data_IF_596656116565
#
_entry.id   IF_596656116565
#
_cell.length_a   1.000
_cell.length_b   1.000
_cell.length_c   1.000
_cell.angle_alpha   90.00
_cell.angle_beta   90.00
_cell.angle_gamma   90.00
#
_symmetry.space_group_name_H-M   'P 1'
#
loop_
_entity.id
_entity.type
_entity.pdbx_description
1 polymer ?
#
# COMPACT_ATOMS: atom_id res chain seq x y z
N UNK A 1 4.48 1.05 10.91
CA UNK A 1 4.15 0.02 9.17
C UNK A 1 3.68 0.99 8.88
N UNK A 2 3.48 2.33 8.93
CA UNK A 2 2.30 3.51 7.97
C UNK A 2 3.31 4.53 7.15
N UNK A 3 4.66 5.01 7.99
CA UNK A 3 5.69 5.28 7.62
C UNK A 3 5.97 4.90 6.57
N UNK A 4 6.78 3.26 6.59
CA UNK A 4 6.69 2.50 5.76
C UNK A 4 6.01 2.49 4.33
N UNK A 5 4.60 2.61 4.19
CA UNK A 5 4.06 2.06 3.57
C UNK A 5 3.92 3.18 2.78
N UNK A 6 4.04 5.00 3.16
CA UNK A 6 3.65 5.76 3.00
C UNK A 6 5.29 6.35 1.79
N UNK A 7 6.34 6.04 2.02
CA UNK A 7 7.92 5.61 1.62
C UNK A 7 7.31 5.25 0.10
N UNK A 8 7.09 3.97 0.14
CA UNK A 8 6.54 3.42 -0.62
C UNK A 8 5.93 4.02 -1.68
N UNK A 9 4.82 4.12 -1.56
CA UNK A 9 3.92 4.86 -1.72
C UNK A 9 4.27 5.86 -2.67
N UNK A 10 5.32 7.06 -2.15
CA UNK A 10 5.83 8.05 -2.32
C UNK A 10 6.51 8.29 -3.57
N UNK A 11 7.52 6.66 -3.13
CA UNK A 11 8.60 6.05 -4.47
C UNK A 11 7.71 5.78 -6.03
N UNK A 12 6.79 5.05 -5.55
CA UNK A 12 5.90 4.68 -6.55
C UNK A 12 5.44 5.30 -7.42
N UNK A 13 4.66 6.45 -6.98
CA UNK A 13 3.56 7.26 -7.28
C UNK A 13 4.58 8.63 -7.81
N UNK A 14 5.64 8.83 -7.40
CA UNK A 14 5.72 9.91 -7.82
C UNK A 14 6.16 11.62 -6.98
N UNK A 15 5.39 11.61 -5.74
CA UNK A 15 5.32 12.74 -5.39
C UNK A 15 5.16 12.02 -3.50
N UNK A 16 5.67 13.44 -2.81
CA UNK A 16 5.45 13.20 -1.55
C UNK A 16 3.72 13.00 -1.15
N UNK A 17 4.18 11.78 -0.13
CA UNK A 17 2.99 11.08 0.56
C UNK A 17 3.38 10.92 2.35
N UNK A 18 2.01 12.20 2.85
CA UNK A 18 2.81 11.85 4.10
C UNK A 18 2.14 10.67 4.89
N UNK A 19 2.80 9.79 6.03
CA UNK A 19 2.06 8.81 6.58
C UNK A 19 0.42 9.13 7.52
N UNK A 20 0.36 10.63 7.43
CA UNK A 20 -0.84 11.13 8.08
C UNK A 20 -2.07 11.35 6.83
N UNK A 21 -1.14 11.19 5.70
CA UNK A 21 -2.27 11.75 3.79
C UNK A 21 -3.11 10.00 3.55
N UNK A 22 -4.62 11.04 3.62
CA UNK A 22 -5.39 10.48 3.00
C UNK A 22 -4.78 9.55 1.56
N UNK A 23 -4.12 8.97 1.31
CA UNK A 23 -4.01 8.45 -0.42
C UNK A 23 -4.53 7.25 -0.93
N UNK A 24 -5.28 7.02 -1.65
CA UNK A 24 -6.30 5.78 -2.11
C UNK A 24 -5.89 5.94 -3.49
N UNK A 25 -6.78 4.76 -4.44
CA UNK A 25 -6.38 4.72 -6.03
C UNK A 25 -7.41 5.50 -6.41
N UNK A 26 -8.12 5.99 -5.84
CA UNK A 26 -9.57 6.84 -6.41
C UNK A 26 -9.69 8.56 -6.16
N UNK A 27 -8.91 8.79 -5.13
CA UNK A 27 -8.13 10.56 -5.24
C UNK A 27 -6.83 10.60 -5.92
N UNK A 28 -5.51 9.32 -6.17
CA UNK A 28 -4.74 9.33 -6.46
C UNK A 28 -4.54 8.75 -7.95
N UNK A 29 -4.08 9.78 -8.88
CA UNK A 29 -4.29 9.46 -10.37
C UNK A 29 -2.67 8.89 -10.76
N UNK A 30 -2.13 9.05 -10.10
CA UNK A 30 -0.99 8.18 -10.84
C UNK A 30 -0.99 6.31 -10.09
N UNK A 31 -2.03 6.31 -9.20
CA UNK A 31 -2.49 5.04 -8.74
C UNK A 31 -3.53 4.16 -9.67
N UNK A 32 -2.72 3.62 -10.97
CA UNK A 32 -3.51 2.90 -11.54
C UNK A 32 -3.42 1.45 -11.28
N UNK A 33 -3.82 0.90 -11.65
CA UNK A 33 -4.44 -0.41 -12.01
C UNK A 33 -2.93 -1.39 -12.04
N UNK A 34 -2.37 -1.31 -12.89
CA UNK A 34 -0.69 -1.34 -12.75
C UNK A 34 0.07 -1.14 -11.64
N UNK A 35 -0.02 0.13 -11.59
CA UNK A 35 0.65 1.12 -10.26
C UNK A 35 0.38 0.08 -9.01
N UNK A 36 -0.91 -0.47 -8.70
CA UNK A 36 -1.23 -1.07 -7.35
C UNK A 36 -0.75 -2.66 -7.38
N UNK A 37 -0.20 -3.39 -8.30
CA UNK A 37 0.17 -4.25 -8.22
C UNK A 37 1.71 -4.16 -8.17
N UNK A 38 2.13 -3.11 -7.97
CA UNK A 38 3.62 -2.84 -8.19
C UNK A 38 3.63 -2.33 -6.50
N UNK A 39 2.83 -1.64 -6.33
CA UNK A 39 2.88 -1.26 -4.88
C UNK A 39 2.24 -2.39 -3.80
N UNK A 40 1.76 -3.54 -3.60
CA UNK A 40 1.45 -4.31 -3.43
C UNK A 40 2.39 -5.07 -3.61
N UNK A 41 3.30 -5.82 -4.55
CA UNK A 41 4.41 -6.50 -4.47
C UNK A 41 5.54 -5.85 -3.60
N UNK A 42 5.86 -4.57 -3.90
CA UNK A 42 6.64 -4.10 -3.02
C UNK A 42 6.25 -3.51 -1.79
N UNK A 43 5.45 -3.75 -1.54
CA UNK A 43 4.97 -3.74 0.71
C UNK A 43 5.03 -5.26 0.74
N UNK A 44 4.41 -6.73 -0.03
CA UNK A 44 4.89 -7.79 0.57
C UNK A 44 6.63 -7.75 0.53
N UNK A 45 7.10 -7.40 -0.69
CA UNK A 45 8.77 -7.84 0.00
C UNK A 45 9.39 -6.86 0.81
N UNK A 46 8.96 -5.64 1.21
CA UNK A 46 9.41 -4.46 1.99
C UNK A 46 9.27 -5.36 2.80
N UNK A 47 8.26 -6.02 3.52
CA UNK A 47 7.57 -5.91 5.27
C UNK A 47 7.74 -7.89 5.06
N UNK A 48 7.86 -8.40 4.24
CA UNK A 48 7.45 -10.08 4.55
C UNK A 48 6.10 -10.44 4.62
N UNK A 49 5.25 -9.56 4.39
CA UNK A 49 3.76 -10.06 4.78
C UNK A 49 3.71 -10.69 3.31
N UNK A 50 2.95 -11.67 3.17
CA UNK A 50 1.90 -12.36 1.63
C UNK A 50 0.61 -11.45 2.19
N UNK A 51 -0.33 -11.35 0.63
CA UNK A 51 -1.57 -10.47 0.57
C UNK A 51 -2.31 -11.65 -0.05
N UNK A 52 -3.23 -12.63 0.29
CA UNK A 52 -4.19 -13.21 -0.76
C UNK A 52 -4.70 -12.41 -2.39
N UNK A 53 -4.63 -13.33 -3.16
CA UNK A 53 -5.51 -12.59 -4.30
C UNK A 53 -6.71 -11.98 -3.88
N UNK A 54 -7.42 -12.46 -3.21
CA UNK A 54 -8.87 -11.30 -2.63
C UNK A 54 -8.57 -10.74 -2.33
N UNK A 55 -7.75 -10.31 -1.29
CA UNK A 55 -7.28 -8.81 -0.67
C UNK A 55 -6.96 -8.16 -1.45
N UNK A 56 -6.25 -8.47 -2.65
CA UNK A 56 -5.18 -7.78 -3.38
C UNK A 56 -6.36 -6.36 -3.81
N UNK A 57 -7.51 -7.20 -4.03
CA UNK A 57 -7.98 -5.87 -5.10
C UNK A 57 -9.13 -4.91 -3.80
N UNK A 58 -8.86 -5.44 -2.96
CA UNK A 58 -9.55 -4.39 -1.59
C UNK A 58 -8.57 -3.88 -1.22
N UNK A 59 -7.18 -3.64 -1.53
CA UNK A 59 -5.99 -2.81 -0.29
C UNK A 59 -5.92 -1.80 -1.44
N UNK A 60 -7.29 -1.07 -1.84
CA UNK A 60 -6.83 0.48 -2.78
C UNK A 60 -6.79 1.84 -2.11
N UNK A 61 -6.39 1.34 -0.72
CA UNK A 61 -5.97 3.21 0.22
C UNK A 61 -5.03 2.14 1.14
N UNK A 62 -3.72 3.58 1.27
CA UNK A 62 -2.68 3.32 2.59
C UNK A 62 -2.97 2.66 3.68
N UNK A 63 -4.15 3.43 3.94
CA UNK A 63 -4.93 2.73 5.44
C UNK A 63 -5.66 1.42 5.37
N UNK A 64 -6.04 0.93 4.35
CA UNK A 64 -5.95 -0.39 3.96
C UNK A 64 -5.11 -1.20 4.09
N UNK A 65 -3.65 -1.21 3.35
CA UNK A 65 -2.94 -1.57 3.52
C UNK A 65 -2.30 -1.99 4.73
N UNK A 66 -1.73 -0.37 5.32
CA UNK A 66 -1.66 -0.64 6.59
C UNK A 66 -2.56 -1.34 7.54
N UNK A 67 -3.46 -1.12 7.77
CA UNK A 67 -4.37 -2.28 8.90
C UNK A 67 -4.29 -3.41 8.73
N UNK A 68 -4.21 -4.14 6.89
CA UNK A 68 -4.19 -5.42 6.69
C UNK A 68 -2.35 -5.71 7.53
N UNK A 69 -1.27 -4.99 7.30
CA UNK A 69 -0.07 -5.11 7.63
C UNK A 69 -0.32 -5.00 9.47
N UNK A 70 -0.82 -4.69 10.23
CA UNK A 70 -0.64 -4.48 11.57
C UNK A 70 -1.50 -5.75 11.35
N UNK A 71 -2.72 -6.16 11.66
CA UNK A 71 -3.59 -7.12 11.18
C UNK A 71 -2.77 -8.68 11.13
N UNK A 72 -1.93 -8.56 10.18
CA UNK A 72 -1.31 -10.02 9.84
C UNK A 72 -0.27 -9.85 10.72
N UNK A 73 0.83 -9.37 11.85
CA UNK A 73 1.36 -9.79 12.58
C UNK A 73 1.02 -10.34 14.09
N UNK A 74 0.20 -11.23 13.68
CA UNK A 74 -0.44 -11.87 14.88
C UNK A 74 -0.51 -13.50 13.90
N UNK A 75 0.66 -13.94 13.65
CA UNK A 75 0.54 -15.53 13.52
C UNK A 75 1.87 -15.89 13.85
#
# INVERSE_FOLDING_TARGET
MREKVAEILSTLLGREIAPGEECSMESERAWDSMKHIEIILTVEEETGVSFEAEEIPKLTSMARIVARLEDGGQA
#
